data_IF_540055183558
#
_entry.id   IF_540055183558
#
_cell.length_a   1.000
_cell.length_b   1.000
_cell.length_c   1.000
_cell.angle_alpha   90.00
_cell.angle_beta   90.00
_cell.angle_gamma   90.00
#
_symmetry.space_group_name_H-M   'P 1'
#
loop_
_entity.id
_entity.type
_entity.pdbx_description
1 polymer ?
#
# COMPACT_ATOMS: atom_id res chain seq x y z
N UNK A 1 -16.30 6.71 -8.54
CA UNK A 1 -15.60 5.39 -9.02
C UNK A 1 -15.09 5.76 -7.34
N UNK A 2 -15.09 4.18 -7.23
CA UNK A 2 -14.88 3.50 -6.15
C UNK A 2 -13.82 3.18 -6.30
N UNK A 3 -12.86 3.36 -5.03
CA UNK A 3 -11.17 2.58 -5.32
C UNK A 3 -10.88 1.80 -4.00
N UNK A 4 -10.31 0.58 -3.91
CA UNK A 4 -9.74 0.44 -3.09
C UNK A 4 -8.40 -0.23 -3.23
N UNK A 5 -7.21 0.26 -2.61
CA UNK A 5 -6.04 -0.62 -2.72
C UNK A 5 -5.62 -0.54 -1.51
N UNK A 6 -4.90 -2.14 -1.22
CA UNK A 6 -4.14 -2.71 -0.02
C UNK A 6 -2.70 -2.41 -0.53
N UNK A 7 -2.19 -1.88 0.94
CA UNK A 7 -0.65 -1.67 0.38
C UNK A 7 0.02 -3.10 1.57
N UNK A 8 0.57 -3.46 0.84
CA UNK A 8 1.42 -4.64 1.64
C UNK A 8 2.64 -3.73 2.39
N UNK A 9 2.94 -4.22 3.96
CA UNK A 9 4.28 -4.02 4.83
C UNK A 9 4.92 -4.61 3.96
N UNK A 10 6.32 -3.31 3.79
CA UNK A 10 7.64 -3.82 3.04
C UNK A 10 8.44 -3.30 3.22
N UNK A 11 9.20 -4.02 4.55
CA UNK A 11 10.24 -2.77 5.19
C UNK A 11 9.84 -1.23 5.01
N UNK A 12 11.40 -1.11 4.59
CA UNK A 12 12.06 0.23 4.33
C UNK A 12 11.26 0.71 2.74
N UNK A 13 10.42 2.01 2.83
CA UNK A 13 9.94 2.65 1.29
C UNK A 13 11.22 2.94 0.78
N UNK A 14 11.18 3.06 -0.89
CA UNK A 14 12.05 3.79 -1.67
C UNK A 14 11.05 4.32 -2.57
N UNK A 15 11.88 5.31 -3.79
CA UNK A 15 11.22 6.27 -4.38
C UNK A 15 10.60 5.17 -5.56
N UNK A 16 10.93 4.09 -6.03
CA UNK A 16 9.76 3.44 -6.64
C UNK A 16 8.50 2.94 -6.03
N UNK A 17 8.19 2.98 -4.58
CA UNK A 17 6.82 2.73 -4.28
C UNK A 17 6.44 4.13 -4.23
N UNK A 18 7.21 5.49 -4.02
CA UNK A 18 6.24 6.76 -4.23
C UNK A 18 5.56 7.21 -5.48
N UNK A 19 7.02 7.27 -6.19
CA UNK A 19 6.34 6.85 -7.62
C UNK A 19 5.64 5.54 -8.34
N UNK A 20 5.59 5.03 -8.12
CA UNK A 20 4.70 3.96 -8.42
C UNK A 20 3.83 3.41 -7.98
N UNK A 21 3.41 4.07 -6.76
CA UNK A 21 1.83 3.26 -5.83
C UNK A 21 1.38 5.02 -5.03
N UNK A 22 2.18 5.36 -4.38
CA UNK A 22 1.86 6.66 -3.53
C UNK A 22 1.64 7.70 -4.15
N UNK A 23 2.10 8.47 -5.31
CA UNK A 23 1.64 9.41 -5.77
C UNK A 23 0.63 9.10 -6.61
N UNK A 24 0.92 8.19 -7.68
CA UNK A 24 -0.70 7.75 -8.55
C UNK A 24 -1.89 7.60 -7.17
N UNK A 25 -1.76 7.12 -6.10
CA UNK A 25 -3.03 7.00 -5.49
C UNK A 25 -3.25 8.40 -4.60
N UNK A 26 -2.45 9.65 -4.44
CA UNK A 26 -2.74 10.42 -3.78
C UNK A 26 -3.57 11.74 -4.96
N UNK A 27 -3.39 11.47 -6.17
CA UNK A 27 -3.99 11.47 -7.23
C UNK A 27 -5.49 11.26 -7.65
N UNK A 28 -5.57 10.01 -7.38
CA UNK A 28 -7.35 8.79 -7.46
C UNK A 28 -8.00 9.81 -6.53
N UNK A 29 -7.65 10.20 -5.29
CA UNK A 29 -8.37 10.82 -4.14
C UNK A 29 -9.16 11.60 -4.60
N UNK A 30 -8.59 12.50 -5.83
CA UNK A 30 -9.55 13.81 -6.77
C UNK A 30 -10.43 13.45 -7.42
N UNK A 31 -10.46 11.87 -7.44
CA UNK A 31 -11.42 11.61 -9.13
C UNK A 31 -12.24 10.23 -8.90
N UNK A 32 -12.66 10.03 -6.82
CA UNK A 32 -13.87 9.36 -6.81
C UNK A 32 -13.32 9.08 -5.46
N UNK A 33 -14.33 8.33 -4.35
CA UNK A 33 -13.72 7.54 -3.04
C UNK A 33 -12.87 6.55 -2.85
N UNK A 34 -11.85 7.00 -2.40
CA UNK A 34 -10.44 6.13 -2.56
C UNK A 34 -9.99 5.64 -1.19
N UNK A 35 -10.15 4.23 -0.66
CA UNK A 35 -9.89 3.53 0.33
C UNK A 35 -8.61 2.62 0.03
N UNK A 36 -7.69 3.46 1.28
CA UNK A 36 -6.27 2.29 1.54
C UNK A 36 -6.08 1.72 3.19
N UNK A 37 -5.37 0.48 2.67
CA UNK A 37 -5.56 -0.16 3.54
C UNK A 37 -3.95 -1.04 4.00
N UNK A 38 -3.21 -1.32 4.80
CA UNK A 38 -2.36 -1.92 5.29
C UNK A 38 -2.38 -3.35 5.21
N UNK A 39 -2.07 -4.48 4.31
CA UNK A 39 -2.43 -5.83 4.02
C UNK A 39 -1.42 -6.58 5.41
N UNK A 40 -1.87 -6.16 6.56
CA UNK A 40 -0.84 -6.67 7.36
C UNK A 40 -1.65 -8.50 7.14
N UNK A 41 -2.77 -8.67 7.03
CA UNK A 41 -3.16 -10.51 7.10
C UNK A 41 -2.17 -11.03 6.34
N UNK A 42 -2.23 -10.51 4.93
CA UNK A 42 -1.09 -10.57 3.84
C UNK A 42 0.20 -10.71 4.01
N UNK A 43 0.84 -10.32 5.05
CA UNK A 43 2.47 -10.16 5.32
C UNK A 43 2.04 -11.77 6.33
N UNK A 44 1.07 -12.08 7.03
CA UNK A 44 1.60 -13.54 7.93
C UNK A 44 2.14 -14.75 7.15
N UNK A 45 1.48 -14.78 5.62
CA UNK A 45 1.73 -15.89 4.90
C UNK A 45 3.22 -15.93 3.74
N UNK A 46 3.90 -14.28 3.87
CA UNK A 46 5.28 -14.45 2.91
C UNK A 46 6.15 -13.25 3.80
N UNK A 47 6.12 -12.80 5.18
CA UNK A 47 6.65 -12.48 5.89
C UNK A 47 7.09 -12.99 7.21
N UNK A 48 8.41 -13.53 7.20
CA UNK A 48 8.16 -14.64 8.76
C UNK A 48 9.57 -13.77 9.83
N UNK A 49 10.04 -13.09 9.07
CA UNK A 49 10.61 -11.98 10.25
C UNK A 49 9.51 -11.01 11.15
N UNK A 50 9.41 -10.92 12.03
CA UNK A 50 9.10 -10.02 12.71
C UNK A 50 9.20 -8.33 12.64
N UNK A 51 10.44 -8.32 12.31
CA UNK A 51 11.02 -7.06 12.07
C UNK A 51 10.25 -6.26 11.13
N UNK A 52 10.17 -7.45 10.16
CA UNK A 52 9.46 -6.90 8.78
C UNK A 52 7.81 -6.60 8.41
N UNK A 53 7.25 -7.14 9.30
CA UNK A 53 5.82 -6.83 9.67
C UNK A 53 5.34 -5.87 9.83
#
# INVERSE_FOLDING_TARGET
MRILSGIQPSGALHLGNYFGMMRPAIELQDRGEAFYFIANYHSMTSLFEAEER
#
